data_IF_262874779939
#
_entry.id   IF_262874779939
#
_cell.length_a   1.000
_cell.length_b   1.000
_cell.length_c   1.000
_cell.angle_alpha   90.00
_cell.angle_beta   90.00
_cell.angle_gamma   90.00
#
_symmetry.space_group_name_H-M   'P 1'
#
loop_
_entity.id
_entity.type
_entity.pdbx_description
1 polymer ?
#
# COMPACT_ATOMS: atom_id res chain seq x y z
N UNK A 1 5.34 -28.98 -16.64
CA UNK A 1 5.22 -27.21 -16.57
C UNK A 1 4.36 -26.64 -15.44
N UNK A 2 5.50 -26.16 -14.65
CA UNK A 2 4.92 -25.42 -13.28
C UNK A 2 3.51 -24.30 -13.31
N UNK A 3 2.57 -24.62 -12.77
CA UNK A 3 1.96 -23.68 -12.80
C UNK A 3 2.23 -23.21 -11.76
N UNK A 4 2.32 -21.58 -12.23
CA UNK A 4 2.47 -20.79 -11.51
C UNK A 4 0.87 -20.26 -10.30
N UNK A 5 0.85 -20.12 -9.16
CA UNK A 5 -0.13 -19.70 -8.38
C UNK A 5 -0.89 -18.66 -9.04
N UNK A 6 -1.42 -18.86 -10.09
CA UNK A 6 -2.66 -17.84 -10.31
C UNK A 6 -3.57 -18.27 -9.29
N UNK A 7 -3.45 -17.54 -8.17
CA UNK A 7 -4.70 -17.56 -7.04
C UNK A 7 -5.81 -17.06 -7.60
N UNK A 8 -6.92 -17.84 -7.81
CA UNK A 8 -7.74 -17.66 -8.78
C UNK A 8 -8.80 -17.02 -7.51
N UNK A 9 -8.89 -15.95 -7.57
CA UNK A 9 -9.92 -15.01 -6.51
C UNK A 9 -10.98 -14.67 -7.06
N UNK A 10 -12.69 -15.18 -6.78
CA UNK A 10 -13.78 -15.19 -7.51
C UNK A 10 -14.66 -14.58 -6.11
N UNK A 11 -15.17 -13.30 -6.26
CA UNK A 11 -14.90 -12.40 -7.04
C UNK A 11 -15.40 -11.01 -6.28
N UNK A 12 -15.28 -10.08 -5.84
CA UNK A 12 -15.92 -8.38 -5.72
C UNK A 12 -16.58 -8.39 -7.08
N UNK A 13 -17.84 -8.61 -7.89
CA UNK A 13 -18.40 -8.05 -8.76
C UNK A 13 -18.08 -9.74 -9.56
N UNK A 14 -18.52 -10.54 -10.18
CA UNK A 14 -19.34 -11.78 -10.78
C UNK A 14 -18.24 -12.01 -12.43
N UNK A 15 -16.88 -10.95 -12.75
CA UNK A 15 -16.34 -11.77 -13.52
C UNK A 15 -15.55 -12.95 -12.81
N UNK A 16 -14.75 -13.42 -14.55
CA UNK A 16 -13.90 -14.78 -14.54
C UNK A 16 -12.48 -14.68 -14.29
N UNK A 17 -11.82 -13.59 -14.41
CA UNK A 17 -10.66 -12.82 -14.32
C UNK A 17 -10.18 -12.90 -12.55
N UNK A 18 -8.72 -13.03 -12.43
CA UNK A 18 -8.09 -12.96 -11.26
C UNK A 18 -6.63 -12.02 -11.73
N UNK A 19 -6.43 -11.05 -9.95
CA UNK A 19 -5.17 -10.41 -10.15
C UNK A 19 -3.94 -11.20 -10.16
N UNK A 20 -3.22 -10.99 -11.52
CA UNK A 20 -1.76 -11.68 -11.15
C UNK A 20 -0.58 -11.00 -10.11
N UNK A 21 0.33 -12.19 -9.68
CA UNK A 21 0.96 -11.71 -8.82
C UNK A 21 1.77 -10.72 -9.19
N UNK A 22 2.68 -9.69 -9.21
CA UNK A 22 3.88 -9.31 -10.09
C UNK A 22 5.39 -10.00 -9.81
N UNK A 23 5.35 -9.72 -10.71
CA UNK A 23 6.84 -10.96 -10.89
C UNK A 23 6.41 -12.53 -10.58
N UNK A 24 5.31 -12.80 -11.36
CA UNK A 24 4.66 -13.99 -11.06
C UNK A 24 5.13 -15.15 -9.95
N UNK A 25 5.69 -16.33 -10.18
CA UNK A 25 6.70 -17.05 -9.39
C UNK A 25 6.61 -16.34 -8.03
N UNK A 26 7.53 -15.02 -8.03
CA UNK A 26 8.26 -14.57 -6.76
C UNK A 26 7.29 -13.76 -6.17
N UNK A 27 6.54 -12.96 -6.52
CA UNK A 27 5.56 -11.94 -6.24
C UNK A 27 4.29 -13.41 -5.43
N UNK A 28 4.29 -14.25 -5.81
CA UNK A 28 3.30 -15.41 -5.73
C UNK A 28 3.62 -15.79 -4.33
N UNK A 29 5.10 -16.43 -4.08
CA UNK A 29 5.56 -16.56 -3.40
C UNK A 29 5.27 -15.70 -1.77
N UNK A 30 5.71 -14.79 -2.31
CA UNK A 30 5.58 -13.38 -1.50
C UNK A 30 4.20 -13.34 -0.52
N UNK A 31 3.25 -13.20 -1.18
CA UNK A 31 1.65 -13.19 -1.26
C UNK A 31 1.34 -14.23 -0.31
N UNK A 32 1.91 -15.43 -0.76
CA UNK A 32 1.55 -16.64 0.34
C UNK A 32 2.41 -16.59 1.75
N UNK A 33 3.60 -16.11 1.42
CA UNK A 33 4.04 -15.60 2.86
C UNK A 33 3.32 -14.78 4.13
N UNK A 34 2.95 -13.69 2.90
CA UNK A 34 1.99 -12.54 3.55
C UNK A 34 0.73 -13.40 4.43
N UNK A 35 0.24 -13.86 3.38
CA UNK A 35 -0.92 -14.58 4.14
C UNK A 35 -0.69 -15.28 5.46
N UNK A 36 0.75 -15.96 5.34
CA UNK A 36 0.97 -17.20 6.43
C UNK A 36 0.78 -15.82 8.05
N UNK A 37 2.03 -15.18 7.59
CA UNK A 37 2.20 -14.40 8.67
C UNK A 37 1.20 -13.01 9.37
N UNK A 38 0.48 -12.49 8.32
CA UNK A 38 -0.58 -11.47 8.30
C UNK A 38 -1.68 -12.31 9.10
N UNK A 39 -2.07 -13.07 8.70
CA UNK A 39 -3.56 -14.31 8.48
C UNK A 39 -3.39 -14.87 9.52
N UNK A 40 -2.54 -16.23 9.20
CA UNK A 40 -2.51 -17.42 9.91
C UNK A 40 -1.76 -17.13 11.15
N UNK A 41 -0.88 -16.82 11.38
CA UNK A 41 -0.01 -16.16 12.71
C UNK A 41 -0.40 -15.37 14.10
N UNK A 42 -1.49 -14.57 12.78
CA UNK A 42 -1.87 -13.16 13.86
C UNK A 42 -3.51 -14.24 14.47
N UNK A 43 -4.02 -14.97 13.96
CA UNK A 43 -5.39 -15.78 14.32
C UNK A 43 -6.26 -14.84 13.66
N UNK A 44 -5.85 -14.11 12.59
CA UNK A 44 -7.39 -13.41 11.81
C UNK A 44 -7.32 -14.22 10.61
N UNK A 45 -7.08 -15.76 10.48
CA UNK A 45 -7.52 -16.58 9.63
C UNK A 45 -7.21 -16.41 8.48
N UNK A 46 -6.95 -17.08 6.66
CA UNK A 46 -6.52 -17.06 5.71
C UNK A 46 -7.74 -16.89 4.87
N UNK A 47 -7.38 -16.43 3.78
CA UNK A 47 -8.65 -16.69 2.74
C UNK A 47 -9.20 -17.82 2.01
N UNK A 48 -8.02 -18.96 2.37
CA UNK A 48 -8.78 -20.03 1.93
C UNK A 48 -9.39 -20.76 2.84
N UNK A 49 -9.48 -20.51 3.54
CA UNK A 49 -10.51 -20.95 4.86
C UNK A 49 -11.51 -20.34 5.35
N UNK A 50 -12.29 -19.76 4.54
CA UNK A 50 -13.26 -18.82 4.93
C UNK A 50 -14.50 -19.73 4.72
N UNK A 51 -14.71 -20.28 6.32
CA UNK A 51 -16.27 -20.79 6.57
C UNK A 51 -16.91 -19.83 5.70
N UNK A 52 -18.10 -20.29 4.58
CA UNK A 52 -18.86 -18.99 4.20
C UNK A 52 -20.21 -18.32 4.65
N UNK A 53 -20.09 -19.01 6.25
CA UNK A 53 -21.28 -18.28 6.59
C UNK A 53 -20.41 -17.48 7.71
N UNK A 54 -19.10 -17.15 7.56
CA UNK A 54 -18.79 -15.86 8.92
C UNK A 54 -18.88 -14.96 7.75
N UNK A 55 -19.38 -13.42 7.61
CA UNK A 55 -20.28 -12.61 6.98
C UNK A 55 -18.92 -11.50 7.64
N UNK A 56 -17.80 -11.73 8.58
CA UNK A 56 -16.38 -10.71 9.14
C UNK A 56 -14.92 -11.27 7.99
N UNK A 57 -15.10 -9.41 7.08
CA UNK A 57 -13.64 -10.07 6.18
C UNK A 57 -12.84 -9.43 7.21
N UNK A 58 -11.67 -10.76 7.38
CA UNK A 58 -11.07 -10.21 8.49
C UNK A 58 -9.54 -9.48 8.03
N UNK A 59 -8.95 -8.69 8.46
CA UNK A 59 -7.64 -8.15 7.57
C UNK A 59 -6.20 -8.68 8.93
N UNK A 60 -5.67 -9.43 8.90
CA UNK A 60 -4.75 -9.81 9.68
C UNK A 60 -3.34 -9.03 9.27
N UNK A 61 -2.68 -8.49 10.34
CA UNK A 61 -1.76 -7.51 10.31
C UNK A 61 -0.49 -8.13 11.35
N UNK A 62 0.70 -8.13 10.36
CA UNK A 62 1.92 -8.37 11.15
C UNK A 62 2.66 -7.13 11.30
N UNK A 63 3.19 -6.63 12.47
CA UNK A 63 4.35 -5.60 12.75
C UNK A 63 5.37 -5.77 12.99
N UNK A 64 6.31 -5.67 12.30
CA UNK A 64 7.57 -5.98 13.33
C UNK A 64 8.52 -4.73 13.59
N UNK A 65 9.36 -4.58 14.80
CA UNK A 65 9.82 -3.20 14.97
C UNK A 65 11.19 -3.74 15.73
N UNK A 66 12.16 -3.29 14.98
CA UNK A 66 13.31 -3.29 15.29
C UNK A 66 14.32 -2.50 16.21
N UNK A 67 14.60 -2.29 16.92
CA UNK A 67 15.39 -1.60 17.99
C UNK A 67 16.54 -1.31 17.50
N UNK A 68 16.93 -0.80 16.72
CA UNK A 68 18.68 -0.21 15.71
C UNK A 68 19.64 -0.18 16.71
N UNK A 69 19.51 0.94 17.73
CA UNK A 69 20.57 1.05 19.00
C UNK A 69 20.93 -0.19 19.82
N UNK A 70 19.79 -1.34 19.51
CA UNK A 70 20.93 -2.39 20.41
C UNK A 70 21.61 -3.45 19.19
N UNK A 71 21.74 -3.08 18.13
CA UNK A 71 22.85 -3.56 17.24
C UNK A 71 23.57 -2.51 16.54
N UNK A 72 23.50 -1.43 16.27
CA UNK A 72 24.45 -0.29 16.24
C UNK A 72 24.43 1.08 16.67
N UNK A 73 25.07 2.03 16.27
CA UNK A 73 25.13 3.25 16.63
C UNK A 73 23.84 3.78 15.63
N UNK A 74 23.16 4.62 15.98
CA UNK A 74 22.26 5.46 14.70
C UNK A 74 23.08 6.35 14.26
N UNK A 75 23.97 7.06 14.25
CA UNK A 75 24.17 8.12 13.67
C UNK A 75 25.00 7.09 12.63
N UNK A 76 25.94 6.04 12.71
CA UNK A 76 26.95 5.08 12.04
C UNK A 76 25.52 4.58 11.06
N UNK A 77 24.54 4.14 11.39
CA UNK A 77 23.11 3.28 10.63
C UNK A 77 22.15 4.46 9.39
N UNK A 78 22.31 5.65 10.24
CA UNK A 78 21.85 6.91 9.13
C UNK A 78 22.39 6.99 8.01
N UNK A 79 24.26 6.99 8.86
CA UNK A 79 24.89 7.85 7.72
C UNK A 79 25.26 6.40 6.56
N UNK A 80 24.94 5.15 7.14
CA UNK A 80 24.94 3.69 6.08
C UNK A 80 23.94 3.54 5.12
N UNK A 81 22.91 3.81 5.87
CA UNK A 81 21.21 4.37 4.91
C UNK A 81 21.45 5.59 3.90
N UNK A 82 21.73 6.55 4.36
CA UNK A 82 22.09 7.69 3.26
C UNK A 82 23.27 7.47 2.04
N UNK A 83 24.08 6.95 2.33
CA UNK A 83 25.32 6.63 1.03
C UNK A 83 24.77 5.57 0.31
N UNK A 84 24.01 4.60 0.67
CA UNK A 84 23.45 3.80 -0.44
C UNK A 84 22.45 4.26 -0.72
N UNK A 85 21.63 5.10 -0.01
CA UNK A 85 20.26 5.96 -0.91
C UNK A 85 20.74 6.51 -1.76
N UNK A 86 21.57 7.74 -1.88
CA UNK A 86 23.01 8.25 -2.49
C UNK A 86 23.46 7.49 -3.53
N UNK A 87 24.34 6.52 -3.31
CA UNK A 87 24.66 5.62 -4.28
C UNK A 87 23.68 5.20 -5.17
N UNK A 88 22.10 4.82 -5.42
CA UNK A 88 21.45 4.53 -5.90
C UNK A 88 20.92 5.18 -6.79
N UNK A 89 21.03 6.22 -5.99
CA UNK A 89 20.16 7.54 -6.76
C UNK A 89 21.39 8.16 -7.87
N UNK A 90 22.88 8.00 -7.66
CA UNK A 90 23.59 8.48 -8.44
C UNK A 90 23.75 7.71 -9.68
N UNK A 91 22.66 6.34 -9.50
CA UNK A 91 22.91 5.51 -11.45
C UNK A 91 22.75 6.04 -12.46
N UNK A 92 22.71 5.49 -13.45
CA UNK A 92 22.28 6.36 -14.84
C UNK A 92 21.12 5.72 -15.06
N UNK A 93 19.62 7.10 -15.13
CA UNK A 93 18.53 6.84 -15.21
C UNK A 93 18.37 6.30 -16.92
N UNK A 94 16.67 5.27 -17.00
CA UNK A 94 16.67 4.52 -18.03
C UNK A 94 16.64 5.35 -18.81
N UNK A 95 16.70 5.35 -20.15
CA UNK A 95 15.65 6.18 -21.51
C UNK A 95 14.41 6.50 -20.82
N UNK A 96 14.18 8.12 -21.41
CA UNK A 96 13.00 8.68 -20.77
C UNK A 96 12.81 8.37 -19.46
N UNK A 97 13.63 8.21 -18.43
CA UNK A 97 13.56 8.56 -17.34
C UNK A 97 14.82 9.79 -16.65
N UNK A 98 13.89 10.82 -15.90
CA UNK A 98 14.91 11.95 -15.14
C UNK A 98 15.91 11.37 -14.50
N UNK A 99 15.72 10.85 -13.46
CA UNK A 99 16.76 9.99 -12.57
C UNK A 99 15.77 8.69 -11.66
N UNK A 100 16.71 8.03 -11.21
CA UNK A 100 16.65 6.98 -10.45
C UNK A 100 15.89 7.37 -8.83
N UNK A 101 14.64 6.96 -8.58
CA UNK A 101 14.17 7.25 -7.52
C UNK A 101 14.22 5.54 -6.88
N UNK A 102 14.20 6.10 -5.23
CA UNK A 102 13.91 5.01 -3.88
C UNK A 102 12.48 5.06 -3.66
N UNK A 103 12.69 4.20 -2.85
CA UNK A 103 10.76 3.61 -2.53
C UNK A 103 10.65 4.81 -1.46
N UNK A 104 9.87 5.68 -1.17
CA UNK A 104 9.36 7.00 -0.70
C UNK A 104 9.61 8.15 -1.19
N UNK A 105 10.64 8.81 -2.28
CA UNK A 105 10.72 9.65 -3.23
C UNK A 105 9.69 10.09 -3.60
N UNK A 106 8.34 9.42 -4.44
CA UNK A 106 7.46 9.75 -4.96
C UNK A 106 6.64 10.04 -4.26
N UNK A 107 6.55 9.31 -3.14
CA UNK A 107 5.03 9.66 -1.80
C UNK A 107 5.51 11.23 -1.27
N UNK A 108 6.88 11.41 -1.04
CA UNK A 108 7.49 12.67 -0.12
C UNK A 108 6.79 13.57 -1.22
N UNK A 109 7.59 13.47 -2.58
CA UNK A 109 6.94 14.47 -3.81
C UNK A 109 5.48 14.48 -4.12
N UNK A 110 4.61 14.07 -3.89
CA UNK A 110 2.94 13.79 -3.95
C UNK A 110 2.31 14.44 -2.91
N UNK A 111 3.16 14.04 -2.02
CA UNK A 111 2.77 14.77 -0.22
C UNK A 111 2.97 16.40 -0.45
N UNK A 112 4.15 16.74 -0.55
CA UNK A 112 4.62 18.34 -0.82
C UNK A 112 3.74 18.92 -1.56
N UNK A 113 3.25 17.76 -2.86
CA UNK A 113 2.15 18.94 -3.92
C UNK A 113 0.76 19.42 -3.10
N UNK A 114 0.32 17.65 -2.75
CA UNK A 114 -0.95 17.93 -2.17
C UNK A 114 -0.71 18.77 -1.11
N UNK A 115 -0.08 19.42 -0.25
CA UNK A 115 -0.42 20.12 0.49
C UNK A 115 -0.05 21.59 0.26
N UNK A 116 0.93 21.46 -1.18
CA UNK A 116 0.80 23.36 -1.40
C UNK A 116 -0.52 23.69 -2.74
N UNK A 117 -0.75 22.31 -3.16
CA UNK A 117 -1.92 22.70 -4.26
C UNK A 117 -3.49 22.11 -4.30
N UNK A 118 -3.44 21.14 -2.98
CA UNK A 118 -4.77 20.36 -2.65
C UNK A 118 -4.85 19.27 -3.31
N UNK A 119 -6.29 18.66 -2.72
CA UNK A 119 -5.75 16.97 -3.09
C UNK A 119 -6.83 16.92 -4.12
N UNK A 120 -6.23 16.19 -5.55
CA UNK A 120 -7.14 15.53 -6.51
C UNK A 120 -7.81 14.54 -5.97
N UNK A 121 -9.07 14.86 -6.25
CA UNK A 121 -10.52 14.04 -5.40
C UNK A 121 -10.88 13.98 -6.71
N UNK A 122 -11.95 12.93 -7.35
CA UNK A 122 -12.63 12.99 -8.70
C UNK A 122 -14.05 13.02 -7.66
N UNK A 123 -14.81 13.70 -8.68
CA UNK A 123 -16.05 15.19 -8.57
C UNK A 123 -16.89 14.05 -7.91
N UNK A 124 -17.05 13.04 -8.48
CA UNK A 124 -18.05 12.00 -7.34
C UNK A 124 -18.01 11.15 -6.42
N UNK A 125 -16.68 11.04 -6.00
CA UNK A 125 -16.13 10.40 -4.81
C UNK A 125 -16.32 11.61 -3.96
N UNK A 126 -16.06 12.99 -4.17
CA UNK A 126 -16.85 14.54 -3.31
C UNK A 126 -18.02 14.37 -3.15
N UNK A 127 -18.98 14.36 -4.37
CA UNK A 127 -20.33 14.01 -3.57
C UNK A 127 -20.61 13.09 -2.84
N UNK A 128 -20.08 11.44 -3.10
CA UNK A 128 -20.30 10.41 -2.39
C UNK A 128 -20.12 11.08 -0.62
N UNK A 129 -18.90 11.65 -0.56
CA UNK A 129 -18.48 11.99 0.61
C UNK A 129 -19.37 13.00 1.62
N UNK A 130 -19.69 14.21 0.90
CA UNK A 130 -20.93 15.03 0.80
C UNK A 130 -22.15 14.04 1.33
N UNK A 131 -22.96 13.62 0.54
CA UNK A 131 -23.83 12.97 0.78
C UNK A 131 -23.81 11.99 1.84
N UNK A 132 -22.65 11.28 2.14
CA UNK A 132 -22.53 10.77 3.88
C UNK A 132 -22.90 11.65 4.43
N UNK A 133 -21.89 12.62 4.38
CA UNK A 133 -22.00 13.50 5.65
C UNK A 133 -23.14 13.80 6.30
N UNK A 134 -23.90 14.49 5.10
CA UNK A 134 -25.10 15.13 5.24
C UNK A 134 -26.26 14.11 6.01
N UNK A 135 -26.01 12.78 5.72
CA UNK A 135 -26.62 11.49 6.46
C UNK A 135 -26.92 11.62 7.96
N UNK A 136 -25.38 12.24 8.20
CA UNK A 136 -25.06 12.01 9.76
C UNK A 136 -24.69 13.25 10.18
N UNK A 137 -25.56 14.52 9.58
CA UNK A 137 -25.61 15.52 10.30
C UNK A 137 -24.06 16.14 10.37
N UNK A 138 -22.78 15.76 9.82
CA UNK A 138 -21.71 16.19 10.10
C UNK A 138 -22.18 17.76 9.26
N UNK A 139 -20.89 19.26 10.49
CA UNK A 139 -21.52 20.27 9.98
C UNK A 139 -20.14 20.35 8.95
N UNK A 140 -20.20 21.82 8.58
CA UNK A 140 -19.09 22.15 7.92
C UNK A 140 -18.37 21.68 7.18
N UNK A 141 -19.09 21.00 6.07
CA UNK A 141 -17.69 20.49 5.16
C UNK A 141 -17.58 21.79 4.04
N UNK A 142 -17.97 22.83 3.68
CA UNK A 142 -17.47 24.05 2.94
C UNK A 142 -15.57 24.45 3.39
N UNK A 143 -15.49 23.59 5.16
CA UNK A 143 -13.88 24.17 5.32
C UNK A 143 -13.01 23.31 4.35
N UNK A 144 -13.66 22.06 3.68
CA UNK A 144 -12.72 21.07 3.11
C UNK A 144 -12.68 21.61 1.66
N UNK A 145 -13.48 21.99 1.33
CA UNK A 145 -13.70 22.62 -0.76
C UNK A 145 -12.60 23.30 -0.75
N UNK A 146 -11.72 23.90 -0.19
CA UNK A 146 -10.17 24.71 -0.42
C UNK A 146 -9.14 23.69 -0.25
N UNK A 147 -9.06 23.10 0.07
CA UNK A 147 -8.45 21.63 0.04
C UNK A 147 -8.31 20.57 -0.86
N UNK A 148 -9.43 20.64 -1.97
CA UNK A 148 -9.40 20.22 -2.75
C UNK A 148 -9.50 20.66 -4.02
N UNK A 149 -8.94 19.87 -5.26
CA UNK A 149 -8.59 20.35 -6.55
C UNK A 149 -9.36 20.32 -7.41
#
# INVERSE_FOLDING_TARGET
MVKYLTMRFQIPNKGTGAITAFGLHKGSGINFMMEILGGALTGSGVNGGVDKDKENIQNGMLSVYISIKNFVDLNYFKNEVKLYSDFVRSSPPAKNVEQVLIPGDKEISTNKDRFKNGLPVAPLVWENIKSTAEKLNVPELDRFEKAIK
#
